data_IF_759736691065
#
_entry.id   IF_759736691065
#
_cell.length_a   1.000
_cell.length_b   1.000
_cell.length_c   1.000
_cell.angle_alpha   90.00
_cell.angle_beta   90.00
_cell.angle_gamma   90.00
#
_symmetry.space_group_name_H-M   'P 1'
#
loop_
_entity.id
_entity.type
_entity.pdbx_description
1 polymer ?
#
# COMPACT_ATOMS: atom_id res chain seq x y z
N UNK A 1 -35.21 0.45 11.16
CA UNK A 1 -34.71 1.33 10.43
C UNK A 1 -34.70 2.71 11.82
N UNK A 2 -34.21 2.74 12.64
CA UNK A 2 -34.10 3.15 14.03
C UNK A 2 -32.65 2.92 15.12
N UNK A 3 -32.50 2.00 14.51
CA UNK A 3 -31.11 1.23 15.49
C UNK A 3 -29.67 1.61 14.52
N UNK A 4 -29.59 1.95 13.39
CA UNK A 4 -28.53 2.18 12.62
C UNK A 4 -27.79 3.60 12.60
N UNK A 5 -28.52 4.54 13.40
CA UNK A 5 -28.60 5.82 13.60
C UNK A 5 -27.96 6.63 14.91
N UNK A 6 -27.93 5.54 15.54
CA UNK A 6 -27.37 6.06 17.11
C UNK A 6 -26.13 5.21 17.51
N UNK A 7 -25.22 4.66 16.62
CA UNK A 7 -24.05 4.54 16.96
C UNK A 7 -22.94 5.26 16.17
N UNK A 8 -23.08 6.60 15.63
CA UNK A 8 -22.27 7.69 14.90
C UNK A 8 -22.63 8.72 15.97
N UNK A 9 -21.89 7.65 17.57
CA UNK A 9 -21.86 8.70 18.94
C UNK A 9 -20.88 10.14 18.56
N UNK A 10 -20.91 11.16 18.43
CA UNK A 10 -19.49 12.04 18.49
C UNK A 10 -18.80 11.91 19.68
N UNK A 11 -17.74 11.71 18.70
CA UNK A 11 -16.63 11.50 19.56
C UNK A 11 -16.49 12.86 20.37
N UNK A 12 -17.07 12.59 21.40
CA UNK A 12 -17.06 13.55 22.58
C UNK A 12 -15.50 14.29 22.30
N UNK A 13 -15.22 15.26 22.46
CA UNK A 13 -14.04 16.50 22.42
C UNK A 13 -13.19 15.57 23.63
N UNK A 14 -11.86 15.74 23.62
CA UNK A 14 -11.77 15.16 24.97
C UNK A 14 -11.70 16.45 25.60
N UNK A 15 -12.03 16.24 27.04
CA UNK A 15 -12.15 17.30 27.98
C UNK A 15 -10.48 18.04 28.29
N UNK A 16 -10.33 19.08 27.32
CA UNK A 16 -9.28 20.19 27.53
C UNK A 16 -8.65 20.46 26.16
N UNK A 17 -9.37 20.27 25.07
CA UNK A 17 -8.56 20.80 23.90
C UNK A 17 -9.28 21.77 23.96
N UNK A 18 -8.27 22.82 24.12
CA UNK A 18 -8.66 24.16 23.65
C UNK A 18 -8.51 25.01 22.35
N UNK A 19 -7.46 24.27 21.72
CA UNK A 19 -6.95 24.74 20.52
C UNK A 19 -6.69 23.47 19.52
N UNK A 20 -6.77 23.92 17.78
CA UNK A 20 -6.51 22.86 17.34
C UNK A 20 -5.30 23.66 15.76
N UNK A 21 -4.52 22.65 15.47
CA UNK A 21 -2.64 23.26 14.95
C UNK A 21 -2.94 22.23 13.33
N UNK A 22 -2.81 23.12 12.82
CA UNK A 22 -2.41 22.65 11.32
C UNK A 22 -1.12 22.30 11.35
N UNK A 23 -0.47 21.55 10.75
CA UNK A 23 1.11 21.53 10.58
C UNK A 23 0.56 20.80 9.01
N UNK A 24 0.91 21.45 7.83
CA UNK A 24 1.62 21.56 6.45
C UNK A 24 3.45 20.35 6.89
N UNK A 25 3.45 19.42 6.17
CA UNK A 25 4.93 18.82 6.06
C UNK A 25 5.62 19.26 5.37
N UNK A 26 6.58 20.22 5.06
CA UNK A 26 7.40 20.13 3.92
C UNK A 26 9.01 19.61 4.22
N UNK A 27 9.78 19.50 3.98
CA UNK A 27 11.05 18.52 3.81
C UNK A 27 11.73 19.12 4.25
N UNK A 28 12.41 20.55 4.37
CA UNK A 28 13.14 21.04 4.70
C UNK A 28 12.44 21.98 5.88
N UNK A 29 11.34 22.58 5.92
CA UNK A 29 10.16 23.63 7.11
C UNK A 29 8.84 23.02 6.62
N UNK A 30 8.50 22.78 7.99
CA UNK A 30 6.48 23.06 8.09
C UNK A 30 6.03 24.02 8.18
N UNK A 31 4.80 24.45 7.51
CA UNK A 31 4.14 25.48 8.27
C UNK A 31 2.90 24.67 9.48
N UNK A 32 2.43 26.05 10.03
CA UNK A 32 1.55 25.62 11.16
C UNK A 32 0.83 26.67 11.24
N UNK A 33 -0.37 26.49 11.52
CA UNK A 33 -1.55 27.34 11.85
C UNK A 33 -2.35 26.82 13.14
N UNK A 34 -1.96 27.74 14.20
CA UNK A 34 -3.23 27.20 15.77
C UNK A 34 -4.25 28.09 15.75
N UNK A 35 -5.10 27.37 15.75
CA UNK A 35 -6.83 28.02 15.91
C UNK A 35 -7.12 27.96 17.21
N UNK A 36 -8.37 28.86 17.80
CA UNK A 36 -8.92 28.91 18.89
C UNK A 36 -10.43 28.09 18.56
N UNK A 37 -11.07 27.93 19.83
CA UNK A 37 -12.49 27.40 20.07
C UNK A 37 -13.80 27.96 19.29
N UNK A 38 -13.35 29.54 18.41
CA UNK A 38 -13.96 29.94 17.80
C UNK A 38 -13.46 29.58 16.31
N UNK A 39 -12.47 29.64 15.93
CA UNK A 39 -11.72 29.06 15.10
C UNK A 39 -10.95 30.38 14.12
N UNK A 40 -10.38 31.55 15.05
CA UNK A 40 -9.64 32.44 15.30
C UNK A 40 -8.77 31.69 14.89
N UNK A 41 -7.64 32.62 14.19
CA UNK A 41 -6.50 31.94 13.64
C UNK A 41 -5.58 32.70 15.40
N UNK A 42 -4.61 32.17 16.16
CA UNK A 42 -3.96 33.03 17.31
C UNK A 42 -2.70 32.76 16.74
N UNK A 43 -2.34 31.76 16.10
CA UNK A 43 -0.45 31.80 15.52
C UNK A 43 -0.60 31.39 14.26
N UNK A 44 0.38 31.65 13.23
CA UNK A 44 1.10 31.33 12.25
C UNK A 44 2.19 31.63 12.41
N UNK A 45 3.06 30.72 11.94
CA UNK A 45 4.77 30.56 11.39
C UNK A 45 5.01 29.37 10.97
N UNK A 46 6.41 28.74 10.87
CA UNK A 46 6.92 27.90 10.26
C UNK A 46 8.08 26.98 11.08
N UNK A 47 8.16 26.04 11.42
CA UNK A 47 9.01 25.12 12.10
C UNK A 47 10.09 24.49 10.90
N UNK A 48 11.74 24.22 11.29
CA UNK A 48 12.19 23.02 10.72
C UNK A 48 11.76 21.64 11.03
N UNK A 49 11.72 21.37 9.66
CA UNK A 49 11.27 19.93 9.73
C UNK A 49 12.40 18.99 10.18
N UNK A 50 12.30 18.68 11.63
CA UNK A 50 13.73 18.26 12.23
C UNK A 50 12.91 17.71 13.70
N UNK A 51 13.80 16.56 13.92
CA UNK A 51 12.86 15.81 15.15
C UNK A 51 12.73 17.05 16.67
N UNK A 52 14.49 17.59 16.73
CA UNK A 52 14.61 18.39 17.61
C UNK A 52 14.17 20.10 17.47
N UNK A 53 13.37 20.45 16.53
CA UNK A 53 13.03 21.42 16.44
C UNK A 53 11.41 21.58 16.38
N UNK A 54 10.53 20.01 16.05
CA UNK A 54 9.16 19.58 16.50
C UNK A 54 9.30 19.53 17.92
N UNK A 55 9.84 18.62 18.40
CA UNK A 55 10.04 18.61 20.19
C UNK A 55 10.74 20.04 20.66
N UNK A 56 11.37 20.86 20.42
CA UNK A 56 10.92 22.62 21.23
C UNK A 56 9.88 22.98 21.00
N UNK A 57 9.32 23.25 20.00
CA UNK A 57 8.21 23.83 19.30
C UNK A 57 6.74 23.20 20.19
N UNK A 58 6.61 22.14 19.95
CA UNK A 58 5.10 21.54 20.96
C UNK A 58 5.24 20.99 21.82
N UNK A 59 6.07 20.17 22.51
CA UNK A 59 6.34 19.90 23.75
C UNK A 59 6.32 20.23 24.78
N UNK A 60 6.04 21.85 24.78
CA UNK A 60 5.74 23.14 26.11
C UNK A 60 4.53 23.27 26.11
N UNK A 61 3.44 22.87 24.78
CA UNK A 61 2.16 23.11 24.64
C UNK A 61 1.61 22.30 25.76
N UNK A 62 0.35 22.90 25.70
CA UNK A 62 -0.75 21.68 26.64
C UNK A 62 -1.39 20.57 25.82
N UNK A 63 -2.06 19.53 25.84
CA UNK A 63 -2.12 18.58 25.16
C UNK A 63 -3.75 19.29 23.85
N UNK A 64 -2.87 19.05 22.97
CA UNK A 64 -3.64 19.84 22.01
C UNK A 64 -3.98 18.77 20.36
N UNK A 65 -4.60 18.89 19.85
CA UNK A 65 -5.17 18.15 18.48
C UNK A 65 -4.13 18.85 17.41
N UNK A 66 -3.56 17.92 16.85
CA UNK A 66 -2.72 18.16 15.87
C UNK A 66 -3.19 17.69 14.62
N UNK A 67 -3.50 18.25 13.64
CA UNK A 67 -3.71 17.93 11.88
C UNK A 67 -2.67 17.82 11.27
N UNK A 68 -2.48 17.22 10.66
CA UNK A 68 -1.23 17.05 9.47
C UNK A 68 -1.70 15.90 8.03
N UNK A 69 -1.03 16.12 6.94
CA UNK A 69 -1.71 15.65 5.70
C UNK A 69 -0.93 14.23 5.62
N UNK A 70 -0.94 13.34 5.43
CA UNK A 70 -0.47 11.83 5.06
C UNK A 70 0.95 11.88 4.20
N UNK A 71 1.75 11.88 4.57
CA UNK A 71 3.00 12.34 3.49
C UNK A 71 4.37 11.50 3.75
N UNK A 72 5.36 11.96 3.47
CA UNK A 72 6.76 11.45 3.37
C UNK A 72 7.13 11.07 4.95
N UNK A 73 6.88 12.50 5.86
CA UNK A 73 6.99 12.90 6.92
C UNK A 73 6.09 12.80 8.22
N UNK A 74 4.84 12.53 7.55
CA UNK A 74 4.11 12.20 8.49
C UNK A 74 3.95 11.05 9.26
N UNK A 75 4.49 9.67 9.10
CA UNK A 75 4.82 8.79 9.81
C UNK A 75 5.21 8.94 10.98
N UNK A 76 6.89 9.60 10.86
CA UNK A 76 7.77 9.79 12.04
C UNK A 76 7.34 11.23 13.11
N UNK A 77 6.60 12.32 12.20
CA UNK A 77 6.11 13.21 12.82
C UNK A 77 4.85 13.40 13.66
N UNK A 78 4.04 12.22 13.16
CA UNK A 78 2.60 11.63 14.25
C UNK A 78 3.25 11.25 14.92
N UNK A 79 4.60 9.69 15.20
CA UNK A 79 4.55 8.96 16.55
C UNK A 79 5.41 10.27 17.19
N UNK A 80 6.02 11.03 17.09
CA UNK A 80 6.87 11.97 17.91
C UNK A 80 5.63 12.69 18.78
N UNK A 81 4.96 13.49 18.05
CA UNK A 81 4.02 14.43 18.48
C UNK A 81 2.87 13.68 19.25
N UNK A 82 2.65 12.32 18.95
CA UNK A 82 1.91 11.22 20.00
C UNK A 82 2.61 11.41 20.74
N UNK A 83 3.70 10.92 20.98
CA UNK A 83 4.78 10.72 22.48
C UNK A 83 4.82 12.07 23.27
N UNK A 84 4.15 13.08 22.45
CA UNK A 84 4.86 14.51 23.63
C UNK A 84 2.98 14.74 24.29
N UNK A 85 1.82 13.86 23.92
CA UNK A 85 0.88 14.18 24.99
C UNK A 85 -0.40 14.45 23.68
N UNK A 86 -0.04 14.78 22.58
CA UNK A 86 -1.11 15.32 21.47
C UNK A 86 -2.23 14.76 20.70
N UNK A 87 -3.16 15.07 20.31
CA UNK A 87 -4.25 14.28 20.08
C UNK A 87 -3.79 14.61 18.33
N UNK A 88 -3.12 13.38 17.60
CA UNK A 88 -2.75 13.67 16.61
C UNK A 88 -3.50 13.11 15.57
N UNK A 89 -3.90 13.93 13.82
CA UNK A 89 -4.95 13.16 13.39
C UNK A 89 -3.95 13.59 12.29
N UNK A 90 -4.11 12.66 11.40
CA UNK A 90 -3.30 12.41 10.28
C UNK A 90 -4.26 12.16 8.65
N UNK A 91 -4.54 13.08 8.25
CA UNK A 91 -5.32 13.38 7.40
C UNK A 91 -5.18 12.66 6.01
N UNK A 92 -6.33 12.17 5.24
CA UNK A 92 -6.07 11.02 4.04
C UNK A 92 -6.11 12.50 2.73
N UNK A 93 -4.84 12.60 2.40
CA UNK A 93 -4.30 13.50 1.15
C UNK A 93 -5.17 13.40 -0.09
N UNK A 94 -5.85 12.27 -0.05
CA UNK A 94 -6.66 12.25 -1.51
C UNK A 94 -8.19 13.06 -1.19
N UNK A 95 -8.81 12.67 0.30
CA UNK A 95 -10.07 13.19 0.78
C UNK A 95 -9.87 14.57 0.97
N UNK A 96 -8.92 14.94 1.40
CA UNK A 96 -8.89 16.63 1.99
C UNK A 96 -8.66 17.40 0.65
N UNK A 97 -8.09 16.77 -0.46
CA UNK A 97 -8.05 17.45 -1.97
C UNK A 97 -9.68 17.70 -2.58
N UNK A 98 -10.25 17.12 -2.46
CA UNK A 98 -11.71 17.10 -2.34
C UNK A 98 -12.45 17.90 -2.02
N UNK A 99 -12.03 18.32 -0.42
CA UNK A 99 -12.71 19.45 -0.24
C UNK A 99 -12.24 21.14 -0.18
N UNK A 100 -11.17 20.85 -0.68
CA UNK A 100 -10.26 22.04 -0.64
C UNK A 100 -9.67 21.79 -2.27
N UNK A 101 -9.74 22.08 -3.46
CA UNK A 101 -9.26 22.65 -4.36
C UNK A 101 -9.24 23.75 -4.89
N UNK A 102 -7.88 24.73 -4.76
CA UNK A 102 -7.47 25.79 -5.13
C UNK A 102 -6.53 25.61 -6.25
N UNK A 103 -6.96 26.80 -7.01
CA UNK A 103 -5.76 27.02 -8.14
C UNK A 103 -4.31 27.97 -7.74
N UNK A 104 -4.59 28.54 -6.48
CA UNK A 104 -3.98 29.02 -5.65
C UNK A 104 -3.04 28.13 -4.27
N UNK A 105 -2.31 26.93 -4.74
CA UNK A 105 -1.85 26.48 -4.34
C UNK A 105 -0.59 27.69 -3.05
N UNK A 106 -0.49 27.30 -1.74
CA UNK A 106 -0.16 28.30 -0.81
C UNK A 106 0.19 27.56 0.63
N UNK A 107 1.43 26.73 1.23
CA UNK A 107 1.95 26.01 1.97
C UNK A 107 1.08 26.57 3.43
N UNK A 108 0.96 27.65 3.77
CA UNK A 108 0.14 28.90 4.98
C UNK A 108 -0.93 28.12 4.90
N UNK A 109 -2.15 28.36 3.34
CA UNK A 109 -2.97 28.47 3.81
C UNK A 109 -3.54 26.60 3.79
N UNK A 110 -2.95 26.06 3.89
CA UNK A 110 -2.78 24.42 3.16
C UNK A 110 -2.89 24.29 5.19
N UNK A 111 -2.11 24.69 5.90
CA UNK A 111 -1.72 24.24 7.37
C UNK A 111 -3.50 25.03 7.94
N UNK A 112 -3.41 26.36 7.35
CA UNK A 112 -4.58 26.84 8.18
C UNK A 112 -6.14 26.05 8.08
N UNK A 113 -6.17 25.58 6.49
CA UNK A 113 -7.02 24.68 6.42
C UNK A 113 -7.43 23.10 6.93
N UNK A 114 -6.21 22.71 7.02
CA UNK A 114 -6.07 21.47 8.38
C UNK A 114 -6.32 22.12 9.44
N UNK A 115 -5.94 22.84 9.89
CA UNK A 115 -6.28 23.55 11.18
C UNK A 115 -7.94 23.47 11.44
N UNK A 116 -8.48 24.49 10.44
CA UNK A 116 -10.15 24.62 10.62
C UNK A 116 -10.90 23.49 10.33
N UNK A 117 -10.73 22.28 9.15
CA UNK A 117 -11.22 21.24 9.17
C UNK A 117 -10.78 20.65 10.21
N UNK A 118 -9.93 20.72 10.98
CA UNK A 118 -9.74 19.61 11.83
C UNK A 118 -10.93 19.64 13.47
N UNK A 119 -10.83 20.84 13.49
CA UNK A 119 -11.86 21.77 14.26
C UNK A 119 -13.34 21.26 14.03
N UNK A 120 -13.66 21.84 13.00
CA UNK A 120 -14.90 21.36 12.68
C UNK A 120 -15.34 19.58 12.91
N UNK A 121 -14.59 19.09 12.07
CA UNK A 121 -15.28 17.74 12.10
C UNK A 121 -13.71 17.16 11.18
N UNK A 122 -12.92 16.15 12.66
CA UNK A 122 -12.52 15.41 12.31
C UNK A 122 -12.78 14.01 10.97
N UNK A 123 -14.26 13.74 11.12
CA UNK A 123 -14.68 12.82 10.06
C UNK A 123 -14.29 13.06 8.62
N UNK A 124 -14.26 14.46 7.86
CA UNK A 124 -14.01 14.55 7.15
C UNK A 124 -12.76 15.09 6.39
N UNK A 125 -11.90 14.53 7.39
CA UNK A 125 -10.39 14.39 7.22
C UNK A 125 -10.22 13.01 6.84
N UNK A 126 -11.17 12.01 6.71
CA UNK A 126 -11.00 10.67 6.88
C UNK A 126 -9.84 10.08 7.21
N UNK A 127 -9.28 10.33 8.68
CA UNK A 127 -7.97 10.02 9.47
C UNK A 127 -7.75 8.66 8.67
N UNK A 128 -6.21 8.34 8.49
CA UNK A 128 -5.43 7.15 8.34
C UNK A 128 -4.00 7.07 9.85
N UNK A 129 -4.63 5.74 10.03
CA UNK A 129 -3.71 5.42 11.16
C UNK A 129 -2.10 4.97 10.00
N UNK A 130 -1.22 5.39 10.98
CA UNK A 130 0.28 5.29 10.68
C UNK A 130 0.62 4.05 11.08
N UNK A 131 1.29 3.12 10.70
CA UNK A 131 2.16 1.89 11.17
C UNK A 131 3.29 1.87 12.18
N UNK A 132 3.29 1.07 13.38
CA UNK A 132 4.25 1.25 14.13
C UNK A 132 6.12 1.27 13.51
N UNK A 133 6.53 2.07 14.36
CA UNK A 133 8.10 1.92 13.65
C UNK A 133 8.84 0.95 13.44
N UNK A 134 8.55 -0.16 14.34
CA UNK A 134 9.08 -1.62 13.89
C UNK A 134 8.46 -2.18 12.90
N UNK A 135 6.64 -2.06 12.42
CA UNK A 135 6.62 -2.85 11.36
C UNK A 135 6.75 -1.84 10.28
N UNK A 136 7.31 -0.63 10.26
CA UNK A 136 7.61 0.30 9.38
C UNK A 136 8.77 -0.06 8.77
N UNK A 137 9.87 -0.16 9.82
CA UNK A 137 11.48 -0.68 8.70
C UNK A 137 11.42 -2.00 8.29
N UNK A 138 10.17 -3.25 9.00
CA UNK A 138 10.44 -4.46 8.36
C UNK A 138 9.49 -4.46 7.24
N UNK A 139 8.56 -3.39 6.65
CA UNK A 139 8.25 -2.99 5.38
C UNK A 139 8.94 -2.56 4.67
N UNK A 140 10.53 -2.03 4.80
CA UNK A 140 11.14 -1.21 4.14
C UNK A 140 12.16 -2.23 3.61
N UNK A 141 12.31 -3.31 4.34
CA UNK A 141 12.87 -4.60 3.70
C UNK A 141 12.65 -4.99 2.32
N UNK A 142 11.07 -4.91 2.73
CA UNK A 142 10.20 -5.81 1.46
C UNK A 142 10.11 -4.93 0.30
N UNK A 143 10.05 -3.49 0.72
CA UNK A 143 10.11 -2.35 -0.03
C UNK A 143 12.18 -2.14 -1.13
N UNK A 144 12.36 -2.21 -0.04
CA UNK A 144 14.24 -2.48 -0.85
C UNK A 144 14.23 -3.43 -2.07
N UNK A 145 13.90 -4.77 -1.36
CA UNK A 145 13.79 -5.78 -2.09
C UNK A 145 13.16 -5.73 -3.69
N UNK A 146 12.06 -5.07 -3.51
CA UNK A 146 11.09 -4.61 -4.64
C UNK A 146 11.83 -3.44 -6.02
N UNK A 147 12.99 -2.76 -5.20
CA UNK A 147 13.81 -1.37 -5.89
C UNK A 147 14.68 -2.19 -6.38
N UNK A 148 15.39 -3.35 -5.70
CA UNK A 148 16.32 -3.82 -6.73
C UNK A 148 15.74 -4.80 -7.44
N UNK A 149 14.75 -5.53 -7.37
CA UNK A 149 13.93 -6.13 -8.86
C UNK A 149 13.73 -5.54 -9.40
N UNK A 150 13.53 -4.23 -9.39
CA UNK A 150 12.60 -2.93 -10.35
C UNK A 150 14.17 -2.15 -11.19
N UNK A 151 15.29 -2.12 -10.55
CA UNK A 151 16.53 -1.81 -10.76
C UNK A 151 17.13 -3.09 -11.98
N UNK A 152 16.60 -3.94 -11.50
CA UNK A 152 17.35 -5.50 -12.86
C UNK A 152 16.52 -5.09 -13.98
N UNK A 153 15.46 -5.54 -13.67
CA UNK A 153 14.19 -5.23 -14.55
C UNK A 153 14.84 -4.28 -15.67
N UNK A 154 14.92 -2.82 -15.10
CA UNK A 154 15.54 -1.62 -15.81
C UNK A 154 16.34 -2.41 -16.96
N UNK A 155 17.65 -2.52 -16.43
CA UNK A 155 18.92 -2.99 -16.77
C UNK A 155 18.86 -4.07 -17.75
N UNK A 156 18.50 -4.98 -17.63
CA UNK A 156 17.77 -6.09 -18.63
C UNK A 156 17.36 -5.74 -19.61
N UNK A 157 15.96 -4.87 -19.82
CA UNK A 157 14.94 -3.81 -21.12
C UNK A 157 16.12 -2.71 -21.40
N UNK A 158 17.03 -2.56 -21.11
CA UNK A 158 18.20 -1.55 -21.57
C UNK A 158 19.24 -2.68 -22.31
N UNK A 159 19.90 -3.71 -22.10
CA UNK A 159 20.69 -4.45 -22.35
C UNK A 159 19.70 -5.01 -23.76
N UNK A 160 18.56 -5.53 -23.58
CA UNK A 160 17.70 -5.59 -24.79
C UNK A 160 17.73 -4.89 -26.09
N UNK A 161 17.32 -3.75 -25.38
CA UNK A 161 17.38 -2.51 -26.49
C UNK A 161 18.46 -2.30 -27.07
N UNK A 162 19.91 -1.86 -26.52
CA UNK A 162 20.77 -1.73 -27.37
C UNK A 162 21.33 -3.23 -28.37
N UNK A 163 21.09 -4.24 -27.49
CA UNK A 163 21.63 -5.81 -28.51
C UNK A 163 19.89 -5.04 -30.06
N UNK A 164 18.93 -4.99 -29.53
CA UNK A 164 17.91 -4.52 -30.98
C UNK A 164 18.64 -3.83 -31.51
N UNK A 165 19.00 -2.42 -31.38
CA UNK A 165 19.52 -1.25 -32.07
C UNK A 165 20.83 -1.77 -33.39
N UNK A 166 21.53 -2.48 -32.74
CA UNK A 166 22.53 -3.04 -33.09
C UNK A 166 22.37 -4.66 -34.62
N UNK A 167 20.26 -4.48 -34.51
CA UNK A 167 20.09 -5.81 -35.62
C UNK A 167 20.33 -7.17 -34.59
N UNK A 168 20.61 -7.42 -33.52
CA UNK A 168 20.69 -8.67 -32.46
C UNK A 168 19.40 -8.67 -31.62
N UNK A 169 19.13 -10.27 -31.67
CA UNK A 169 18.16 -10.35 -30.70
C UNK A 169 18.28 -11.21 -29.73
N UNK A 170 18.36 -11.13 -28.51
CA UNK A 170 19.12 -11.89 -27.56
C UNK A 170 17.57 -13.12 -26.63
N UNK A 171 17.88 -14.25 -26.39
CA UNK A 171 17.18 -15.20 -26.39
C UNK A 171 16.72 -14.91 -25.24
N UNK A 172 14.96 -15.66 -25.09
CA UNK A 172 14.33 -15.51 -23.93
C UNK A 172 14.92 -16.25 -22.50
N UNK A 173 15.16 -15.56 -21.49
CA UNK A 173 15.24 -16.33 -20.55
C UNK A 173 14.90 -15.75 -18.94
N UNK A 174 15.05 -16.44 -17.91
CA UNK A 174 14.52 -15.48 -16.80
C UNK A 174 15.64 -14.65 -16.22
N UNK A 175 15.32 -13.53 -15.50
CA UNK A 175 16.17 -12.09 -15.34
C UNK A 175 17.34 -12.88 -14.48
N UNK A 176 17.46 -13.99 -13.88
CA UNK A 176 18.03 -14.37 -12.80
C UNK A 176 19.64 -14.86 -13.50
N UNK A 177 19.33 -15.94 -14.55
CA UNK A 177 20.11 -16.29 -15.78
C UNK A 177 20.56 -15.52 -16.60
N UNK A 178 19.74 -14.27 -16.82
CA UNK A 178 20.11 -13.27 -17.89
C UNK A 178 21.48 -12.96 -18.75
N UNK A 179 22.44 -12.19 -17.41
CA UNK A 179 23.64 -12.17 -17.41
C UNK A 179 24.69 -13.39 -17.71
N UNK A 180 24.75 -14.50 -17.53
CA UNK A 180 25.28 -15.53 -17.90
C UNK A 180 24.59 -16.06 -19.04
N UNK A 181 23.66 -15.97 -19.61
CA UNK A 181 23.15 -16.73 -20.94
C UNK A 181 23.72 -15.88 -22.13
N UNK A 182 23.41 -14.22 -21.64
CA UNK A 182 23.80 -13.36 -22.80
C UNK A 182 25.06 -12.92 -23.06
N UNK A 183 25.92 -13.06 -22.17
CA UNK A 183 27.58 -12.46 -22.10
C UNK A 183 27.94 -12.92 -23.28
N UNK A 184 28.18 -14.46 -24.04
CA UNK A 184 28.48 -14.75 -25.07
C UNK A 184 28.06 -14.21 -26.27
N UNK A 185 26.77 -13.83 -26.20
CA UNK A 185 25.97 -13.48 -27.48
C UNK A 185 26.12 -12.02 -27.50
N UNK A 186 26.56 -11.08 -26.80
CA UNK A 186 27.04 -9.63 -27.26
C UNK A 186 28.14 -9.24 -27.84
N UNK A 187 27.62 -8.32 -29.39
CA UNK A 187 28.07 -8.01 -30.10
C UNK A 187 29.32 -7.62 -29.75
N UNK A 188 30.72 -7.89 -30.66
CA UNK A 188 31.86 -6.95 -30.26
C UNK A 188 31.78 -5.68 -29.72
N UNK A 189 31.00 -5.19 -30.59
CA UNK A 189 30.93 -3.80 -30.98
C UNK A 189 30.02 -3.05 -29.13
N UNK A 190 29.35 -3.46 -28.27
CA UNK A 190 28.48 -3.51 -27.87
C UNK A 190 28.94 -4.15 -26.43
N UNK A 191 30.60 -4.19 -26.73
CA UNK A 191 30.59 -4.64 -24.98
C UNK A 191 31.02 -4.29 -24.14
N UNK A 192 32.10 -2.90 -24.32
CA UNK A 192 32.33 -1.76 -23.78
C UNK A 192 30.97 -1.09 -23.53
N UNK A 193 29.72 -1.21 -23.71
CA UNK A 193 28.51 -0.31 -22.98
C UNK A 193 27.95 -1.60 -22.17
N UNK A 194 27.61 -3.00 -22.52
CA UNK A 194 27.02 -3.78 -21.98
C UNK A 194 27.69 -4.48 -20.93
N UNK A 195 28.73 -4.91 -21.03
CA UNK A 195 29.54 -5.25 -20.16
C UNK A 195 29.70 -4.67 -18.67
N UNK A 196 29.79 -3.56 -18.08
CA UNK A 196 28.98 -3.00 -16.94
C UNK A 196 27.59 -3.44 -16.22
N UNK A 197 26.70 -2.81 -17.55
CA UNK A 197 25.12 -3.67 -16.93
C UNK A 197 25.04 -4.55 -16.84
N UNK A 198 25.71 -5.92 -17.37
CA UNK A 198 25.59 -7.30 -17.09
C UNK A 198 26.02 -7.82 -15.59
N UNK A 199 27.08 -6.66 -15.28
CA UNK A 199 28.29 -7.33 -14.32
C UNK A 199 27.22 -6.91 -12.35
N UNK A 200 26.15 -5.24 -13.38
CA UNK A 200 25.71 -4.96 -12.54
C UNK A 200 23.76 -5.47 -12.43
N UNK A 201 23.52 -6.44 -13.52
CA UNK A 201 22.52 -7.56 -13.11
C UNK A 201 22.97 -8.78 -11.99
N UNK A 202 24.20 -9.13 -12.05
CA UNK A 202 24.60 -10.06 -11.83
C UNK A 202 24.77 -9.85 -10.51
N UNK A 203 25.27 -8.58 -9.99
CA UNK A 203 25.57 -7.98 -8.60
C UNK A 203 24.14 -7.74 -8.06
N UNK A 204 22.80 -7.33 -8.45
CA UNK A 204 21.48 -7.30 -7.77
C UNK A 204 20.76 -8.62 -8.30
N UNK A 205 21.45 -9.36 -9.09
CA UNK A 205 20.79 -10.60 -8.69
C UNK A 205 20.84 -11.06 -7.38
N UNK A 206 22.07 -11.20 -7.29
CA UNK A 206 22.72 -11.50 -5.64
C UNK A 206 22.09 -10.93 -4.34
N UNK A 207 22.02 -9.61 -4.87
CA UNK A 207 21.13 -9.02 -3.50
C UNK A 207 19.72 -9.08 -3.24
N UNK A 208 19.62 -9.83 -4.62
CA UNK A 208 17.86 -10.02 -4.81
C UNK A 208 17.69 -11.51 -3.58
N UNK A 209 18.53 -12.45 -4.25
CA UNK A 209 18.49 -13.51 -2.89
C UNK A 209 18.70 -13.57 -1.70
N UNK A 210 19.69 -12.75 -1.35
CA UNK A 210 19.70 -12.49 -0.25
C UNK A 210 18.70 -11.28 0.70
N UNK A 211 18.09 -10.83 -0.17
CA UNK A 211 17.01 -9.97 0.17
C UNK A 211 15.31 -11.25 0.39
N UNK A 212 15.65 -11.98 -0.38
CA UNK A 212 14.57 -12.88 -0.10
C UNK A 212 14.73 -14.09 0.67
N UNK A 213 15.75 -14.28 0.98
CA UNK A 213 16.31 -15.02 2.69
C UNK A 213 15.48 -13.84 4.22
N UNK A 214 15.90 -12.97 4.12
CA UNK A 214 15.77 -12.12 5.28
C UNK A 214 14.15 -11.72 4.96
N UNK A 215 13.14 -11.91 3.75
CA UNK A 215 11.83 -12.27 4.08
C UNK A 215 11.77 -12.76 4.20
N UNK A 216 12.03 -14.01 3.95
CA UNK A 216 11.91 -15.44 4.66
C UNK A 216 12.05 -15.73 6.03
N UNK A 217 13.02 -15.26 6.40
CA UNK A 217 13.32 -15.07 8.29
C UNK A 217 12.42 -14.32 8.87
N UNK A 218 11.99 -13.45 8.29
CA UNK A 218 11.07 -11.82 9.27
C UNK A 218 9.62 -12.94 9.32
N UNK A 219 9.44 -13.36 8.21
CA UNK A 219 8.58 -14.16 8.04
C UNK A 219 8.00 -15.29 8.86
N UNK A 220 9.12 -16.31 8.90
CA UNK A 220 8.94 -17.20 9.93
C UNK A 220 9.06 -17.36 11.27
N UNK A 221 10.29 -16.42 11.52
CA UNK A 221 10.54 -16.01 13.02
C UNK A 221 9.75 -14.88 13.60
N UNK A 222 9.46 -13.68 12.91
CA UNK A 222 8.84 -12.66 13.80
C UNK A 222 7.36 -12.43 13.55
N UNK A 223 6.47 -12.69 12.35
CA UNK A 223 5.42 -12.76 11.62
C UNK A 223 4.70 -14.40 11.62
N UNK A 224 4.16 -15.07 12.47
CA UNK A 224 3.91 -16.78 12.29
C UNK A 224 3.04 -16.70 11.81
N UNK A 225 2.16 -15.95 11.61
CA UNK A 225 0.59 -15.32 10.92
C UNK A 225 0.59 -15.61 9.66
N UNK A 226 1.79 -15.80 9.21
CA UNK A 226 2.21 -15.88 7.56
C UNK A 226 2.56 -17.24 7.61
N UNK A 227 2.04 -18.09 8.33
CA UNK A 227 2.13 -19.24 7.85
C UNK A 227 1.17 -20.26 7.65
N UNK A 228 -0.06 -19.44 8.22
CA UNK A 228 -1.52 -19.60 8.18
C UNK A 228 -1.78 -18.97 6.95
N UNK A 229 -0.92 -17.94 6.45
CA UNK A 229 -1.77 -17.69 5.10
C UNK A 229 -1.25 -18.41 3.57
N UNK A 230 0.09 -18.76 4.35
CA UNK A 230 0.91 -19.67 3.21
C UNK A 230 0.58 -20.96 2.92
N UNK A 231 -1.05 -21.62 3.64
CA UNK A 231 -1.42 -22.38 2.96
C UNK A 231 -2.34 -22.35 1.73
N UNK A 232 -2.49 -20.99 1.74
CA UNK A 232 -3.31 -20.47 0.11
C UNK A 232 -2.05 -21.02 -0.86
N UNK A 233 -2.03 -21.99 -1.82
CA UNK A 233 -0.76 -22.45 -3.21
C UNK A 233 -1.14 -21.00 -3.84
N UNK A 234 0.29 -20.54 -4.19
CA UNK A 234 0.48 -19.31 -4.57
C UNK A 234 0.77 -17.95 -3.90
N UNK A 235 0.80 -17.95 -2.23
CA UNK A 235 0.93 -17.45 -1.62
C UNK A 235 2.44 -17.67 -1.03
N UNK A 236 3.77 -17.04 -1.62
CA UNK A 236 4.29 -17.62 -0.50
C UNK A 236 5.30 -16.45 0.40
N UNK A 237 6.61 -16.44 1.10
CA UNK A 237 7.05 -15.50 2.26
C UNK A 237 6.52 -14.17 1.56
N UNK A 238 6.92 -13.69 0.91
CA UNK A 238 6.76 -12.07 0.28
C UNK A 238 5.48 -11.66 0.24
N UNK A 239 4.41 -12.61 -0.02
CA UNK A 239 3.29 -11.79 -0.30
C UNK A 239 2.49 -12.02 0.89
N UNK A 240 2.90 -13.28 1.68
CA UNK A 240 2.45 -13.05 3.06
C UNK A 240 2.78 -12.10 3.89
N UNK A 241 3.91 -12.09 4.12
CA UNK A 241 4.22 -10.91 4.90
C UNK A 241 3.92 -9.53 4.82
N UNK A 242 4.00 -9.49 3.31
CA UNK A 242 3.91 -8.55 2.77
C UNK A 242 2.40 -8.24 3.27
N UNK A 243 1.18 -9.08 3.50
CA UNK A 243 -0.11 -8.82 3.65
C UNK A 243 -0.16 -8.42 5.10
N UNK A 244 0.73 -9.16 5.71
CA UNK A 244 0.86 -9.13 7.32
C UNK A 244 1.21 -7.31 7.28
N UNK A 245 1.85 -6.96 6.89
CA UNK A 245 2.89 -5.59 6.92
C UNK A 245 2.02 -4.57 6.81
N UNK A 246 1.37 -4.83 5.74
CA UNK A 246 0.33 -3.88 5.05
C UNK A 246 -0.64 -4.00 6.20
N UNK A 247 -1.15 -4.86 6.39
CA UNK A 247 -2.46 -4.43 7.08
C UNK A 247 -2.17 -4.23 9.05
N UNK A 248 -1.26 -4.98 9.21
CA UNK A 248 -0.72 -4.74 10.56
C UNK A 248 -1.75 -5.22 12.09
N UNK A 249 -2.64 -4.96 11.64
CA UNK A 249 -3.68 -4.84 12.36
C UNK A 249 -5.37 -5.84 12.37
N UNK A 250 -5.30 -7.25 11.90
CA UNK A 250 -6.48 -7.73 11.43
C UNK A 250 -7.88 -7.20 11.89
N UNK A 251 -7.81 -6.79 13.63
CA UNK A 251 -9.15 -6.48 13.71
C UNK A 251 -9.71 -5.77 13.73
N UNK A 252 -8.84 -4.12 12.95
CA UNK A 252 -9.33 -2.98 12.49
C UNK A 252 -10.07 -3.09 11.20
N UNK A 253 -10.55 -4.30 10.63
CA UNK A 253 -11.26 -4.47 9.81
C UNK A 253 -12.60 -5.66 10.53
N UNK A 254 -13.31 -4.37 10.66
CA UNK A 254 -15.14 -5.57 11.07
C UNK A 254 -15.80 -6.44 10.50
N UNK A 255 -15.22 -6.68 9.39
CA UNK A 255 -15.89 -7.66 7.80
C UNK A 255 -14.11 -7.59 7.10
N UNK A 256 -14.35 -8.95 6.82
CA UNK A 256 -12.99 -9.20 5.72
C UNK A 256 -13.03 -8.81 4.32
N UNK A 257 -15.00 -8.52 3.85
CA UNK A 257 -14.84 -7.92 2.84
C UNK A 257 -14.48 -6.77 2.35
N UNK A 258 -13.94 -5.41 3.55
CA UNK A 258 -13.38 -4.32 3.61
C UNK A 258 -12.27 -4.17 3.22
N UNK A 259 -11.15 -5.40 2.97
CA UNK A 259 -9.65 -4.89 2.95
C UNK A 259 -9.63 -5.18 1.63
N UNK A 260 -10.99 -5.95 0.68
CA UNK A 260 -10.64 -5.92 -0.67
C UNK A 260 -10.56 -3.94 -1.39
N UNK A 261 -11.35 -3.27 -0.27
CA UNK A 261 -11.65 -1.68 -0.48
C UNK A 261 -10.37 -1.52 -0.42
N UNK A 262 -10.26 -1.34 0.95
CA UNK A 262 -8.87 -0.82 1.46
C UNK A 262 -7.31 -0.93 0.35
N UNK A 263 -7.22 -2.23 0.09
CA UNK A 263 -6.88 -2.55 -1.47
C UNK A 263 -6.45 -2.42 -2.48
N UNK A 264 -8.31 -1.72 -2.66
CA UNK A 264 -8.16 -0.69 -4.05
C UNK A 264 -8.43 -1.24 -5.02
N UNK A 265 -8.91 -3.04 -4.95
CA UNK A 265 -9.42 -4.15 -5.58
C UNK A 265 -11.20 -3.93 -5.85
N UNK A 266 -11.82 -2.69 -5.21
CA UNK A 266 -12.83 -2.45 -5.52
C UNK A 266 -12.83 -1.68 -6.37
N UNK A 267 -14.36 -1.96 -7.55
CA UNK A 267 -14.66 -1.19 -8.57
C UNK A 267 -15.09 0.24 -8.60
N UNK A 268 -14.42 0.94 -8.71
CA UNK A 268 -15.10 2.24 -9.02
C UNK A 268 -16.58 2.61 -9.27
N UNK A 269 -17.51 3.24 -7.97
CA UNK A 269 -18.59 3.53 -8.82
C UNK A 269 -18.56 4.99 -9.43
N UNK A 270 -19.69 4.83 -10.27
CA UNK A 270 -20.22 6.66 -10.98
C UNK A 270 -21.72 6.30 -10.77
N UNK A 271 -22.32 6.42 -10.45
CA UNK A 271 -24.02 6.12 -10.59
C UNK A 271 -24.73 7.81 -10.92
N UNK A 272 -24.85 8.40 -11.56
CA UNK A 272 -25.88 8.98 -11.98
C UNK A 272 -27.53 8.82 -12.89
N UNK A 273 -28.44 8.84 -12.21
CA UNK A 273 -29.84 9.00 -13.01
C UNK A 273 -30.16 7.38 -13.39
N UNK A 274 -29.71 6.76 -14.42
CA UNK A 274 -30.15 5.29 -14.69
C UNK A 274 -28.85 5.21 -15.08
N UNK A 275 -27.95 5.59 -15.12
CA UNK A 275 -26.36 5.06 -15.73
C UNK A 275 -25.45 4.74 -14.64
N UNK A 276 -25.06 3.52 -14.53
CA UNK A 276 -23.95 3.14 -13.69
C UNK A 276 -22.87 1.85 -14.06
N UNK A 277 -22.35 2.60 -15.32
CA UNK A 277 -21.52 1.99 -15.73
C UNK A 277 -19.92 0.98 -15.11
N UNK A 278 -19.91 0.11 -15.92
CA UNK A 278 -18.43 -0.36 -15.44
C UNK A 278 -17.79 -0.13 -15.37
N UNK A 279 -16.85 0.57 -14.33
CA UNK A 279 -15.95 1.05 -14.13
C UNK A 279 -14.55 0.59 -13.79
N UNK A 280 -13.27 0.73 -14.49
CA UNK A 280 -12.01 0.08 -13.42
C UNK A 280 -11.82 0.07 -11.66
N UNK A 281 -11.14 -0.80 -11.10
CA UNK A 281 -10.36 -0.78 -9.59
C UNK A 281 -10.34 0.63 -9.29
N UNK A 282 -10.73 1.03 -7.81
CA UNK A 282 -9.87 2.23 -7.34
C UNK A 282 -8.68 2.20 -7.06
N UNK A 283 -7.91 1.49 -7.85
CA UNK A 283 -6.20 1.32 -6.87
C UNK A 283 -6.03 2.73 -5.90
N UNK A 284 -6.70 2.68 -5.08
CA UNK A 284 -6.33 2.92 -3.47
C UNK A 284 -5.56 2.03 -2.65
N UNK A 285 -5.23 2.83 -1.64
CA UNK A 285 -4.12 1.66 -0.72
C UNK A 285 -2.89 1.24 -1.15
N UNK A 286 -1.91 -0.06 -0.83
CA UNK A 286 -0.98 -0.08 -1.20
C UNK A 286 -0.57 -0.71 -2.34
N UNK A 287 -0.10 0.24 -3.11
CA UNK A 287 0.17 -0.69 -4.54
C UNK A 287 0.61 -2.14 -4.71
N UNK A 288 1.93 -1.75 -3.91
CA UNK A 288 2.71 -3.46 -4.45
C UNK A 288 2.19 -4.38 -3.57
N UNK A 289 1.61 -4.46 -2.72
CA UNK A 289 0.40 -5.64 -2.39
C UNK A 289 -1.09 -5.82 -3.06
N UNK A 290 -0.83 -5.02 -3.38
CA UNK A 290 -2.26 -5.18 -4.94
C UNK A 290 -1.66 -5.78 -5.86
N UNK A 291 -0.54 -5.31 -6.62
CA UNK A 291 0.46 -6.11 -7.49
C UNK A 291 0.71 -7.74 -7.23
N UNK A 292 1.36 -8.09 -6.07
CA UNK A 292 1.69 -9.03 -5.61
C UNK A 292 0.24 -9.79 -5.58
N UNK A 293 -0.79 -9.71 -5.38
CA UNK A 293 -2.21 -10.57 -5.10
C UNK A 293 -2.48 -10.17 -6.91
N UNK A 294 -2.38 -9.87 -7.57
CA UNK A 294 -2.65 -10.11 -8.67
C UNK A 294 -1.79 -11.34 -9.68
N UNK A 295 -0.08 -11.15 -9.31
CA UNK A 295 0.52 -12.19 -9.65
C UNK A 295 -0.03 -13.55 -9.04
N UNK A 296 -0.06 -13.42 -7.71
CA UNK A 296 -1.02 -14.73 -7.04
C UNK A 296 -2.44 -14.98 -7.63
N UNK A 297 -3.21 -14.26 -7.74
CA UNK A 297 -4.45 -14.87 -8.80
C UNK A 297 -3.72 -15.12 -10.32
N UNK A 298 -2.93 -14.38 -11.13
CA UNK A 298 -2.31 -15.17 -11.92
C UNK A 298 -1.51 -16.80 -12.11
N UNK A 299 -1.18 -16.81 -10.91
CA UNK A 299 -0.56 -17.94 -10.76
C UNK A 299 -1.94 -19.03 -10.40
N UNK A 300 -3.18 -18.80 -9.22
CA UNK A 300 -3.98 -19.39 -9.52
C UNK A 300 -5.01 -20.23 -10.67
N UNK A 301 -4.78 -18.94 -11.53
CA UNK A 301 -5.82 -19.43 -12.81
C UNK A 301 -4.87 -19.51 -14.08
N UNK A 302 -3.71 -20.01 -13.97
CA UNK A 302 -2.39 -20.47 -14.62
C UNK A 302 -2.71 -21.78 -14.76
N UNK A 303 -1.98 -22.51 -15.50
CA UNK A 303 -2.30 -24.50 -16.07
C UNK A 303 -1.44 -24.87 -14.85
N UNK A 304 -0.65 -24.85 -14.21
CA UNK A 304 0.39 -25.20 -12.99
C UNK A 304 -0.11 -25.18 -11.08
N UNK A 305 -1.67 -24.56 -11.72
CA UNK A 305 -1.68 -24.03 -10.38
C UNK A 305 -3.31 -25.40 -9.79
N UNK A 306 -2.97 -25.96 -8.85
CA UNK A 306 -3.68 -27.40 -7.78
C UNK A 306 -4.60 -26.75 -7.90
N UNK A 307 -5.70 -27.41 -7.84
CA UNK A 307 -7.59 -27.38 -8.22
C UNK A 307 -7.97 -26.76 -6.81
N UNK A 308 -8.69 -26.00 -6.80
CA UNK A 308 -9.44 -24.85 -5.61
C UNK A 308 -10.94 -24.19 -5.93
N UNK A 309 -11.98 -24.21 -5.31
CA UNK A 309 -12.74 -23.73 -5.34
C UNK A 309 -12.35 -21.93 -5.92
N UNK A 310 -11.40 -21.38 -5.52
CA UNK A 310 -11.05 -20.02 -6.04
C UNK A 310 -10.61 -20.11 -7.29
N UNK A 311 -10.07 -21.01 -7.78
CA UNK A 311 -9.68 -21.15 -9.33
C UNK A 311 -10.86 -21.67 -10.03
N UNK A 312 -11.55 -22.64 -9.27
CA UNK A 312 -12.96 -22.91 -10.81
C UNK A 312 -13.82 -21.88 -10.42
N UNK A 313 -14.12 -20.85 -9.84
CA UNK A 313 -14.51 -19.69 -9.98
C UNK A 313 -14.08 -18.81 -11.03
N UNK A 314 -12.93 -18.48 -10.13
CA UNK A 314 -12.50 -17.63 -11.58
C UNK A 314 -12.23 -17.83 -13.06
N UNK A 315 -11.97 -19.24 -13.48
CA UNK A 315 -12.01 -19.57 -14.72
C UNK A 315 -13.14 -19.64 -14.81
N UNK A 316 -14.44 -20.31 -14.22
CA UNK A 316 -15.79 -19.95 -14.69
C UNK A 316 -16.05 -18.06 -14.87
N UNK A 317 -15.56 -17.58 -14.27
CA UNK A 317 -15.73 -15.71 -14.73
C UNK A 317 -14.54 -15.44 -16.04
N UNK A 318 -13.91 -16.34 -15.83
CA UNK A 318 -13.08 -15.90 -17.24
C UNK A 318 -13.51 -16.44 -18.64
N UNK A 319 -14.27 -17.36 -18.63
CA UNK A 319 -15.05 -18.08 -19.41
C UNK A 319 -16.84 -17.52 -19.82
N UNK A 320 -17.17 -16.22 -18.98
CA UNK A 320 -17.96 -15.63 -19.46
C UNK A 320 -17.54 -14.80 -20.62
N UNK A 321 -16.66 -14.46 -20.99
CA UNK A 321 -16.23 -14.02 -22.15
C UNK A 321 -15.62 -12.34 -22.11
N UNK A 322 -15.78 -11.89 -23.77
CA UNK A 322 -15.90 -10.71 -23.92
C UNK A 322 -14.17 -10.08 -23.69
N UNK A 323 -13.94 -9.11 -24.56
CA UNK A 323 -12.17 -8.38 -24.51
C UNK A 323 -11.45 -8.22 -23.36
N UNK A 324 -12.12 -7.84 -22.17
CA UNK A 324 -11.60 -7.97 -21.20
C UNK A 324 -11.82 -9.01 -20.02
N UNK A 325 -12.49 -10.27 -20.13
CA UNK A 325 -12.88 -11.50 -19.13
C UNK A 325 -11.53 -11.79 -18.46
N UNK A 326 -10.63 -12.51 -18.89
CA UNK A 326 -9.82 -12.96 -18.03
C UNK A 326 -8.80 -11.76 -17.35
N UNK A 327 -9.26 -10.33 -17.76
CA UNK A 327 -8.58 -9.80 -17.09
C UNK A 327 -9.27 -8.88 -15.79
N UNK A 328 -10.49 -9.25 -16.20
CA UNK A 328 -11.54 -9.09 -14.85
C UNK A 328 -11.75 -9.90 -13.89
N UNK A 329 -11.91 -11.38 -14.42
CA UNK A 329 -11.06 -12.45 -13.71
C UNK A 329 -10.41 -12.54 -12.75
N UNK A 330 -8.93 -12.39 -13.44
CA UNK A 330 -7.78 -11.86 -12.47
C UNK A 330 -7.76 -10.85 -11.08
N UNK A 331 -8.37 -9.85 -11.80
CA UNK A 331 -8.44 -9.12 -10.60
C UNK A 331 -9.44 -9.20 -9.45
N UNK A 332 -10.78 -10.12 -9.88
CA UNK A 332 -11.89 -10.54 -8.85
C UNK A 332 -11.20 -11.58 -8.15
N UNK A 333 -10.45 -12.72 -8.64
CA UNK A 333 -9.71 -13.54 -7.93
C UNK A 333 -8.74 -13.23 -7.29
N UNK A 334 -8.23 -12.04 -7.08
CA UNK A 334 -7.11 -10.93 -6.19
C UNK A 334 -8.00 -10.46 -5.30
N UNK A 335 -9.19 -10.10 -5.28
CA UNK A 335 -9.95 -9.18 -4.34
C UNK A 335 -10.59 -10.62 -3.50
N UNK A 336 -11.10 -11.47 -4.22
CA UNK A 336 -11.36 -12.73 -3.34
C UNK A 336 -10.22 -13.65 -2.48
N UNK A 337 -9.13 -13.10 -3.47
CA UNK A 337 -7.87 -13.80 -2.10
C UNK A 337 -7.65 -13.05 -0.93
N UNK A 338 -7.72 -11.93 -1.15
CA UNK A 338 -7.88 -10.88 -0.24
C UNK A 338 -8.38 -11.14 0.84
N UNK A 339 -9.86 -11.37 0.32
CA UNK A 339 -10.52 -11.24 1.50
C UNK A 339 -10.34 -12.93 2.61
N UNK A 340 -9.91 -14.13 1.59
CA UNK A 340 -9.84 -15.55 1.83
C UNK A 340 -8.64 -14.89 2.89
N UNK A 341 -7.34 -14.03 2.91
CA UNK A 341 -6.55 -14.11 3.66
C UNK A 341 -6.64 -13.98 4.51
N UNK A 342 -7.11 -12.23 5.09
CA UNK A 342 -8.03 -11.84 6.06
C UNK A 342 -8.66 -12.91 6.67
N UNK A 343 -9.72 -13.13 6.47
CA UNK A 343 -10.38 -14.50 7.15
C UNK A 343 -9.49 -15.71 7.66
N UNK A 344 -8.29 -16.11 6.88
CA UNK A 344 -7.88 -17.20 7.53
C UNK A 344 -6.76 -16.30 8.48
N UNK A 345 -6.23 -14.94 8.62
CA UNK A 345 -5.70 -14.34 9.70
C UNK A 345 -6.27 -14.39 11.13
N UNK A 346 -7.64 -13.99 10.56
CA UNK A 346 -8.32 -13.46 12.22
C UNK A 346 -8.63 -15.27 12.72
N UNK A 347 -9.27 -16.10 11.63
CA UNK A 347 -9.85 -17.76 12.22
C UNK A 347 -8.83 -18.25 12.78
N UNK A 348 -7.54 -17.95 12.10
CA UNK A 348 -6.09 -18.71 12.03
C UNK A 348 -6.65 -20.52 11.80
N UNK A 349 -8.10 -20.47 10.97
CA UNK A 349 -8.79 -21.79 10.48
C UNK A 349 -7.76 -22.56 9.61
N UNK A 350 -7.95 -23.83 9.41
CA UNK A 350 -6.76 -25.11 8.24
C UNK A 350 -7.68 -24.42 6.67
N UNK A 351 -6.82 -24.25 5.73
CA UNK A 351 -7.32 -23.78 4.52
C UNK A 351 -7.95 -25.14 3.42
N UNK A 352 -9.25 -24.98 3.71
CA UNK A 352 -9.78 -26.34 2.79
C UNK A 352 -10.10 -25.71 1.20
N UNK A 353 -8.90 -26.26 0.33
CA UNK A 353 -9.08 -25.62 -0.98
C UNK A 353 -10.53 -25.82 -1.91
N UNK A 354 -10.92 -26.66 -1.75
CA UNK A 354 -12.34 -27.38 -2.02
C UNK A 354 -13.69 -27.07 -1.39
N UNK A 355 -13.40 -26.13 -0.10
CA UNK A 355 -14.80 -26.03 0.78
C UNK A 355 -16.25 -25.77 0.07
N UNK A 356 -16.80 -26.10 -0.22
CA UNK A 356 -18.36 -25.27 -0.83
C UNK A 356 -18.75 -25.94 -2.02
N UNK A 357 -17.56 -26.33 -2.84
CA UNK A 357 -17.60 -26.67 -3.97
C UNK A 357 -17.97 -28.22 -4.00
N UNK A 358 -19.61 -28.62 -4.32
CA UNK A 358 -20.51 -29.90 -3.90
C UNK A 358 -19.53 -30.05 -5.20
N UNK A 359 -19.47 -31.78 -5.10
CA UNK A 359 -18.71 -32.64 -5.41
C UNK A 359 -19.78 -32.73 -6.92
N UNK A 360 -19.46 -32.04 -8.16
CA UNK A 360 -20.04 -32.73 -9.20
C UNK A 360 -19.91 -34.10 -9.32
N UNK A 361 -19.91 -35.04 -8.86
CA UNK A 361 -19.76 -36.78 -8.94
C UNK A 361 -21.22 -37.34 -9.37
N UNK A 362 -20.87 -38.12 -10.42
CA UNK A 362 -21.78 -39.08 -11.16
C UNK A 362 -22.62 -37.92 -12.19
#
# INVERSE_FOLDING_TARGET
MNEILQTARAQSEPAGISTTIGLDLGDRWSRYCVVDRSGAVIEEDRVRTSTAALEQRFRKMPPTRIVLEAGTHSPWVSRLLESQGHEVIVANARKVRLIYESDRKNDRLDARMLARLGRVDVSLLAPVRHRGAETQADLAVVRGRDALVSARTQLVNAVRGMVKTAGGRLPKSTTAAFSRKVLPLIPPELKLAVGPLLASIAALTEQIHQADEHVATLADEKYPETKVLRQVKGIGPLIALTYVLTLEDPYRFAKSRTVGSYLGLRPRQKESGDSAPQLGITKAGNHHLRWLLIQAANYILGPLAPDSGLRRWGLQLAARGGKNGKRRAVVAVARKLAVLLHRLWVTAEVYEPLYGVESEAA
#
